data_IF_369849868060
#
_entry.id   IF_369849868060
#
_cell.length_a   1.000
_cell.length_b   1.000
_cell.length_c   1.000
_cell.angle_alpha   90.00
_cell.angle_beta   90.00
_cell.angle_gamma   90.00
#
_symmetry.space_group_name_H-M   'P 1'
#
loop_
_entity.id
_entity.type
_entity.pdbx_description
1 polymer ?
#
# COMPACT_ATOMS: atom_id res chain seq x y z
N UNK A 1 -4.44 -1.19 19.62
CA UNK A 1 -4.38 -0.35 19.42
C UNK A 1 -3.56 0.79 18.39
N UNK A 2 -4.43 1.58 17.46
CA UNK A 2 -3.89 2.42 16.43
C UNK A 2 -2.95 3.49 16.45
N UNK A 3 -2.21 3.62 16.54
CA UNK A 3 -1.36 4.99 16.81
C UNK A 3 -0.87 5.60 15.42
N UNK A 4 -1.09 6.37 14.98
CA UNK A 4 -0.49 6.87 13.67
C UNK A 4 -0.19 8.81 13.99
N UNK A 5 1.12 8.81 13.12
CA UNK A 5 2.38 9.77 13.09
C UNK A 5 2.01 10.95 11.82
N UNK A 6 1.51 10.42 10.76
CA UNK A 6 1.08 10.98 9.80
C UNK A 6 -0.23 10.77 9.13
N UNK A 7 -1.67 11.60 8.90
CA UNK A 7 -2.47 11.56 8.24
C UNK A 7 -2.39 11.25 6.52
N UNK A 8 -3.11 10.37 6.48
CA UNK A 8 -3.13 10.43 4.58
C UNK A 8 -2.90 11.94 3.67
N UNK A 9 -1.89 12.17 2.68
CA UNK A 9 -2.20 13.31 2.30
C UNK A 9 -2.96 12.54 0.68
N UNK A 10 -3.24 13.36 0.16
CA UNK A 10 -3.55 13.97 -1.06
C UNK A 10 -2.82 13.79 -2.09
N UNK A 11 -2.27 12.64 -3.40
CA UNK A 11 -1.28 12.28 -4.08
C UNK A 11 -0.36 11.44 -3.81
N UNK A 12 -0.68 10.74 -2.43
CA UNK A 12 0.25 9.63 -2.01
C UNK A 12 -0.16 8.49 -1.95
N UNK A 13 0.54 7.08 -2.30
CA UNK A 13 0.40 5.84 -2.24
C UNK A 13 0.86 5.28 -0.96
N UNK A 14 -0.22 4.54 -0.37
CA UNK A 14 0.24 4.13 0.79
C UNK A 14 0.07 2.27 0.82
N UNK A 15 1.42 1.80 1.23
CA UNK A 15 1.14 0.03 1.33
C UNK A 15 0.85 -0.51 2.82
N UNK A 16 -0.08 -1.24 3.15
CA UNK A 16 -0.09 -1.93 4.49
C UNK A 16 0.13 -3.24 4.18
N UNK A 17 1.05 -3.80 5.35
CA UNK A 17 1.53 -5.05 5.70
C UNK A 17 0.81 -5.72 6.80
N UNK A 18 0.45 -6.57 6.85
CA UNK A 18 -0.74 -7.19 7.99
C UNK A 18 0.35 -8.50 8.16
N UNK A 19 0.35 -8.73 9.68
CA UNK A 19 0.88 -10.05 10.19
C UNK A 19 -0.92 -10.36 11.28
N UNK A 20 -0.55 -11.50 11.10
CA UNK A 20 -1.98 -11.92 11.68
C UNK A 20 -1.76 -13.15 12.87
N UNK A 21 -2.15 -12.77 14.02
CA UNK A 21 -2.09 -13.64 15.17
C UNK A 21 -3.74 -14.85 15.47
N UNK A 22 -3.36 -15.47 16.56
CA UNK A 22 -4.49 -16.30 16.68
C UNK A 22 -6.16 -15.24 17.17
N UNK A 23 -5.41 -14.18 18.08
CA UNK A 23 -6.31 -13.41 18.89
C UNK A 23 -6.22 -13.76 20.30
N UNK A 24 -5.80 -14.88 20.82
CA UNK A 24 -5.98 -15.26 21.96
C UNK A 24 -4.98 -14.11 23.26
N UNK A 25 -5.47 -14.17 24.38
CA UNK A 25 -5.21 -13.24 25.44
C UNK A 25 -3.93 -13.43 25.90
N UNK A 26 -3.10 -14.96 25.55
CA UNK A 26 -1.68 -15.09 25.83
C UNK A 26 -1.00 -15.56 24.96
N UNK A 27 -1.86 -15.03 23.77
CA UNK A 27 -0.50 -15.74 21.92
C UNK A 27 -0.26 -14.28 21.76
N UNK A 28 0.52 -14.57 20.42
CA UNK A 28 1.28 -13.35 19.75
C UNK A 28 0.05 -12.13 19.49
N UNK A 29 0.72 -11.11 18.72
CA UNK A 29 0.06 -10.00 18.49
C UNK A 29 -0.17 -9.88 17.05
N UNK A 30 -1.65 -9.39 16.94
CA UNK A 30 -1.42 -9.18 15.35
C UNK A 30 -0.89 -7.78 15.29
N UNK A 31 -0.49 -7.00 13.98
CA UNK A 31 0.30 -6.02 13.51
C UNK A 31 -0.20 -5.55 12.12
N UNK A 32 -0.51 -4.11 11.83
CA UNK A 32 -0.82 -3.78 10.61
C UNK A 32 0.43 -2.20 10.45
N UNK A 33 1.14 -2.50 9.35
CA UNK A 33 2.31 -1.50 9.40
C UNK A 33 1.85 -0.62 8.29
N UNK A 34 1.76 0.81 8.35
CA UNK A 34 1.40 1.56 7.21
C UNK A 34 2.54 2.64 6.50
N UNK A 35 2.61 2.29 5.38
CA UNK A 35 4.15 3.24 4.87
C UNK A 35 3.77 4.09 3.95
N UNK A 36 3.90 5.24 3.91
CA UNK A 36 3.55 6.08 2.58
C UNK A 36 5.09 5.85 2.01
N UNK A 37 4.35 5.42 0.25
CA UNK A 37 5.18 5.18 -0.35
C UNK A 37 6.36 6.07 -1.28
N UNK A 38 5.54 7.71 -1.61
CA UNK A 38 6.46 8.10 -2.19
C UNK A 38 7.69 8.91 -1.41
N UNK A 39 7.34 9.04 -0.10
CA UNK A 39 7.99 9.74 1.07
C UNK A 39 8.75 8.53 2.22
N UNK A 40 8.77 7.51 1.58
CA UNK A 40 8.99 6.16 2.48
C UNK A 40 8.91 6.35 4.01
N UNK A 41 8.26 6.46 4.06
CA UNK A 41 8.41 6.83 5.89
C UNK A 41 7.29 5.67 6.49
N UNK A 42 6.90 4.65 7.67
CA UNK A 42 5.87 4.25 8.47
C UNK A 42 4.84 5.51 9.00
N UNK A 43 3.80 5.89 8.68
CA UNK A 43 2.74 6.78 9.02
C UNK A 43 2.27 6.54 9.54
N UNK A 44 1.52 4.87 9.58
CA UNK A 44 0.77 4.73 11.26
C UNK A 44 1.38 3.04 11.56
N UNK A 45 1.01 2.75 12.59
CA UNK A 45 0.75 0.92 13.09
C UNK A 45 -0.89 0.87 14.45
N UNK A 46 -1.29 -0.41 13.48
CA UNK A 46 -1.86 -0.99 14.30
C UNK A 46 -1.56 -2.07 14.79
N UNK A 47 -1.42 -2.30 16.24
CA UNK A 47 -1.29 -3.46 17.02
C UNK A 47 -1.82 -3.53 18.43
N UNK A 48 -2.31 -5.28 18.11
CA UNK A 48 -3.24 -5.71 19.45
C UNK A 48 -3.50 -7.28 19.61
N UNK A 49 -4.43 -7.72 20.14
CA UNK A 49 -5.18 -8.82 19.94
C UNK A 49 -6.22 -8.99 19.90
N UNK A 50 -6.74 -9.31 19.04
CA UNK A 50 -7.97 -9.39 18.40
C UNK A 50 -8.17 -10.82 17.34
N UNK A 51 -9.76 -11.31 17.40
CA UNK A 51 -9.42 -12.48 16.30
C UNK A 51 -9.76 -11.52 15.12
N UNK A 52 -9.36 -13.16 14.32
CA UNK A 52 -8.57 -12.34 12.91
C UNK A 52 -9.45 -12.08 11.98
N UNK A 53 -10.75 -12.38 11.74
CA UNK A 53 -11.89 -11.50 11.57
C UNK A 53 -12.45 -10.32 12.04
N UNK A 54 -11.87 -10.02 12.82
CA UNK A 54 -12.33 -8.30 13.78
C UNK A 54 -11.37 -7.57 13.29
N UNK A 55 -10.06 -8.49 12.87
CA UNK A 55 -8.99 -7.73 12.19
C UNK A 55 -8.80 -7.11 11.13
N UNK A 56 -9.61 -7.92 10.24
CA UNK A 56 -10.34 -7.57 9.14
C UNK A 56 -11.27 -6.16 8.76
N UNK A 57 -11.85 -5.84 9.89
CA UNK A 57 -12.62 -4.49 10.15
C UNK A 57 -11.33 -3.52 10.32
N UNK A 58 -10.79 -3.77 11.27
CA UNK A 58 -9.39 -2.66 11.75
C UNK A 58 -8.55 -2.03 10.30
N UNK A 59 -8.10 -3.78 8.98
CA UNK A 59 -7.38 -3.43 8.15
C UNK A 59 -8.10 -2.78 7.17
N UNK A 60 -9.34 -2.79 6.81
CA UNK A 60 -10.47 -2.34 5.88
C UNK A 60 -10.14 -0.92 6.39
N UNK A 61 -10.62 0.12 7.68
CA UNK A 61 -11.23 1.11 8.13
C UNK A 61 -9.59 1.74 7.90
N UNK A 62 -8.37 1.25 8.20
CA UNK A 62 -6.90 1.87 7.74
C UNK A 62 -6.32 2.09 6.49
N UNK A 63 -6.94 0.92 5.54
CA UNK A 63 -6.69 0.85 4.51
C UNK A 63 -7.63 1.62 3.44
N UNK A 64 -8.72 1.94 3.74
CA UNK A 64 -9.67 2.37 3.08
C UNK A 64 -9.29 4.52 3.52
N UNK A 65 -8.86 4.11 4.93
CA UNK A 65 -8.78 5.59 5.56
C UNK A 65 -7.33 6.60 4.74
N UNK A 66 -5.92 5.25 4.29
CA UNK A 66 -5.43 5.99 3.36
C UNK A 66 -5.14 5.75 2.32
N UNK A 67 -6.68 6.15 1.76
CA UNK A 67 -7.39 6.13 0.00
C UNK A 67 -6.76 4.55 -0.78
N UNK A 68 -7.36 3.90 -0.15
CA UNK A 68 -7.68 2.44 -0.74
C UNK A 68 -5.92 1.66 -0.64
N UNK A 69 -4.85 1.87 0.11
CA UNK A 69 -3.80 1.29 0.43
C UNK A 69 -3.49 -0.32 -0.52
N UNK A 70 -2.61 -0.32 -0.99
CA UNK A 70 -1.98 -1.74 -1.41
C UNK A 70 -1.84 -2.63 -0.04
N UNK A 71 -2.83 -3.21 0.24
CA UNK A 71 -2.54 -4.43 1.42
C UNK A 71 -2.53 -5.52 1.04
N UNK A 72 -1.35 -6.20 1.59
CA UNK A 72 -0.93 -7.73 1.97
C UNK A 72 -0.90 -8.24 3.22
N UNK A 73 -1.67 -9.16 3.50
CA UNK A 73 -1.97 -10.21 4.62
C UNK A 73 -1.35 -11.56 4.16
N UNK A 74 -0.38 -11.62 5.63
CA UNK A 74 0.55 -12.93 5.44
C UNK A 74 -0.65 -14.13 5.27
N UNK A 75 -0.53 -14.73 4.08
CA UNK A 75 -1.19 -16.06 3.92
C UNK A 75 -0.98 -17.33 4.91
N UNK A 76 -0.79 -17.32 6.15
CA UNK A 76 -0.80 -18.03 7.17
C UNK A 76 -2.35 -18.79 7.62
N UNK A 77 -2.14 -19.85 8.31
CA UNK A 77 -3.78 -20.49 8.78
C UNK A 77 -4.61 -18.98 9.80
N UNK A 78 -3.97 -18.26 10.44
CA UNK A 78 -4.72 -17.29 10.58
C UNK A 78 -4.71 -15.94 10.00
N UNK A 79 -4.28 -15.99 9.08
CA UNK A 79 -4.14 -14.79 7.72
C UNK A 79 -5.25 -14.99 6.80
N UNK A 80 -5.55 -16.31 7.04
CA UNK A 80 -6.42 -16.75 5.33
C UNK A 80 -7.92 -16.37 6.01
N UNK A 81 -8.30 -15.97 7.08
CA UNK A 81 -9.63 -16.14 7.76
C UNK A 81 -9.57 -14.16 7.94
N UNK A 82 -8.43 -13.38 7.88
CA UNK A 82 -9.01 -11.83 7.59
C UNK A 82 -8.62 -11.60 6.19
N UNK A 83 -8.29 -12.32 5.57
CA UNK A 83 -7.93 -12.58 3.82
C UNK A 83 -9.55 -12.57 3.02
N UNK A 84 -10.32 -13.93 3.87
CA UNK A 84 -11.25 -13.95 3.59
C UNK A 84 -12.75 -12.79 3.86
N UNK A 85 -12.12 -12.37 5.01
CA UNK A 85 -13.20 -11.57 5.54
C UNK A 85 -13.08 -9.77 4.96
N UNK A 86 -11.61 -9.73 4.20
CA UNK A 86 -11.97 -8.30 3.59
C UNK A 86 -12.50 -8.28 2.28
N UNK A 87 -11.87 -9.85 1.78
CA UNK A 87 -12.90 -9.71 0.43
C UNK A 87 -14.58 -9.67 0.30
N UNK A 88 -15.00 -10.50 1.15
CA UNK A 88 -16.48 -10.58 2.12
C UNK A 88 -16.51 -8.52 2.54
N UNK A 89 -16.11 -7.79 2.71
CA UNK A 89 -16.17 -6.68 3.09
C UNK A 89 -15.78 -5.98 1.54
N UNK A 90 -15.53 -6.40 0.92
CA UNK A 90 -15.54 -5.73 -0.59
C UNK A 90 -13.52 -5.13 -0.42
N UNK A 91 -12.99 -4.73 0.28
CA UNK A 91 -11.33 -4.12 0.31
C UNK A 91 -11.04 -4.40 -1.33
N UNK A 92 -10.81 -3.03 -2.12
CA UNK A 92 -10.59 -2.60 -3.13
C UNK A 92 -8.91 -3.09 -3.20
N UNK A 93 -8.08 -2.83 -2.66
CA UNK A 93 -6.42 -2.80 -3.48
C UNK A 93 -6.21 -4.03 -2.72
N UNK A 94 -6.36 -5.36 -2.88
CA UNK A 94 -5.47 -6.63 -2.04
C UNK A 94 -4.06 -7.08 -2.96
N UNK A 95 -3.53 -7.15 -2.55
CA UNK A 95 -2.17 -7.83 -3.33
C UNK A 95 -2.47 -9.50 -3.28
N UNK A 96 -2.69 -9.62 -4.93
CA UNK A 96 -2.47 -11.30 -5.38
C UNK A 96 -1.08 -11.61 -6.17
N UNK A 97 -0.20 -12.73 -5.71
CA UNK A 97 0.59 -13.56 -6.03
C UNK A 97 -0.07 -14.06 -6.83
N UNK A 98 0.40 -13.65 -8.54
CA UNK A 98 0.14 -14.81 -9.82
C UNK A 98 1.16 -15.98 -9.81
N UNK A 99 1.28 -16.91 -9.66
CA UNK A 99 2.29 -18.29 -10.24
C UNK A 99 1.28 -19.04 -10.79
N UNK A 100 2.46 -19.70 -11.96
CA UNK A 100 1.76 -20.56 -12.99
C UNK A 100 2.19 -22.02 -12.54
N UNK A 101 0.86 -22.29 -12.23
CA UNK A 101 0.60 -24.11 -12.03
C UNK A 101 1.49 -25.03 -13.01
N UNK A 102 2.51 -25.58 -12.44
CA UNK A 102 3.27 -26.32 -13.42
C UNK A 102 2.80 -27.61 -14.33
N UNK A 103 1.93 -28.34 -12.66
CA UNK A 103 0.87 -29.49 -13.39
C UNK A 103 -0.11 -29.29 -14.69
N UNK A 104 -1.07 -27.84 -14.18
CA UNK A 104 -2.03 -27.33 -14.87
C UNK A 104 -1.97 -26.37 -15.93
N UNK A 105 -1.05 -25.95 -16.12
CA UNK A 105 0.00 -24.81 -17.10
C UNK A 105 -1.04 -23.44 -17.09
N UNK A 106 -1.49 -23.70 -16.00
CA UNK A 106 -2.86 -22.27 -15.72
C UNK A 106 -2.07 -21.54 -14.52
N UNK A 107 -2.55 -20.41 -14.68
CA UNK A 107 -1.77 -19.36 -13.51
C UNK A 107 -3.42 -18.96 -12.87
N UNK A 108 -2.63 -19.29 -11.68
CA UNK A 108 -3.16 -19.24 -10.34
C UNK A 108 -3.00 -17.78 -9.49
N UNK A 109 -4.16 -17.61 -9.06
CA UNK A 109 -3.87 -16.25 -8.27
C UNK A 109 -4.33 -16.51 -6.67
N UNK A 110 -3.39 -15.82 -5.73
CA UNK A 110 -3.74 -16.07 -4.49
C UNK A 110 -3.22 -14.96 -3.56
N UNK A 111 -4.33 -14.80 -2.69
CA UNK A 111 -4.56 -13.89 -1.90
C UNK A 111 -2.74 -13.43 -1.41
N UNK A 112 -2.76 -12.54 -0.66
CA UNK A 112 -1.51 -12.08 0.37
C UNK A 112 -0.61 -12.90 0.43
N UNK A 113 0.70 -12.79 1.53
CA UNK A 113 2.11 -13.47 0.85
C UNK A 113 2.31 -14.52 2.02
N UNK A 114 2.70 -15.26 1.25
CA UNK A 114 3.29 -16.97 1.97
C UNK A 114 4.69 -16.76 2.34
N UNK A 115 4.80 -16.67 3.34
CA UNK A 115 6.08 -16.82 4.21
C UNK A 115 6.37 -18.27 4.18
N UNK A 116 7.72 -18.63 3.83
CA UNK A 116 7.95 -19.34 3.26
C UNK A 116 9.66 -19.31 4.38
N UNK A 117 10.61 -20.46 4.14
CA UNK A 117 12.20 -20.32 4.65
C UNK A 117 12.96 -19.41 3.10
N UNK A 118 12.32 -19.66 2.54
CA UNK A 118 13.04 -19.11 1.69
C UNK A 118 12.69 -17.68 1.20
N UNK A 119 11.30 -17.05 1.43
CA UNK A 119 10.88 -16.16 1.09
C UNK A 119 11.13 -15.35 2.14
N UNK A 120 11.00 -15.67 3.72
CA UNK A 120 11.29 -14.79 5.00
C UNK A 120 12.74 -14.18 4.86
N UNK A 121 13.70 -14.91 4.30
CA UNK A 121 15.27 -14.32 4.58
C UNK A 121 15.29 -12.88 3.45
N UNK A 122 14.42 -13.26 2.21
CA UNK A 122 15.16 -12.14 1.13
C UNK A 122 14.07 -10.77 1.62
N UNK A 123 13.01 -10.95 2.36
CA UNK A 123 12.35 -9.92 2.96
C UNK A 123 12.78 -9.08 3.96
N UNK A 124 13.35 -9.53 4.63
CA UNK A 124 14.25 -9.04 5.72
C UNK A 124 14.87 -8.43 4.95
N UNK A 125 15.95 -9.23 4.76
CA UNK A 125 17.39 -8.51 3.94
C UNK A 125 16.93 -7.28 2.72
N UNK A 126 15.13 -7.41 2.04
CA UNK A 126 15.18 -6.30 1.69
C UNK A 126 14.73 -4.77 2.37
N UNK A 127 14.20 -5.10 3.79
CA UNK A 127 13.69 -4.00 4.88
C UNK A 127 14.97 -4.03 5.39
N UNK A 128 16.25 -4.68 5.55
CA UNK A 128 17.44 -4.42 6.29
C UNK A 128 17.98 -3.51 5.10
N UNK A 129 17.73 -3.60 4.01
CA UNK A 129 18.80 -2.72 2.73
C UNK A 129 18.01 -1.60 2.85
N UNK A 130 16.56 -1.82 2.57
CA UNK A 130 15.84 -0.16 3.00
C UNK A 130 16.14 0.21 4.00
N UNK A 131 16.34 0.10 5.20
CA UNK A 131 16.82 1.00 6.38
C UNK A 131 18.02 1.24 6.44
N UNK A 132 19.07 0.25 5.82
CA UNK A 132 20.48 0.85 5.50
C UNK A 132 20.83 2.06 4.29
N UNK A 133 20.28 1.75 3.79
CA UNK A 133 20.19 3.43 2.22
C UNK A 133 19.05 4.51 2.71
N UNK A 134 18.26 4.85 3.90
CA UNK A 134 17.57 5.67 4.30
C UNK A 134 16.20 5.86 3.45
N UNK A 135 15.96 4.87 2.84
CA UNK A 135 14.87 4.23 1.85
C UNK A 135 13.45 4.20 2.28
N UNK A 136 13.01 4.27 3.66
CA UNK A 136 12.67 3.88 4.83
C UNK A 136 12.55 4.31 6.26
N UNK A 137 11.84 5.45 7.01
CA UNK A 137 12.23 6.14 8.08
C UNK A 137 10.99 5.48 8.85
N UNK A 138 11.61 5.23 10.40
CA UNK A 138 10.64 4.41 11.25
C UNK A 138 10.03 5.48 12.64
N UNK A 139 8.95 5.54 12.26
CA UNK A 139 8.68 6.38 13.61
C UNK A 139 8.31 5.62 15.17
N UNK A 140 8.01 4.28 14.90
CA UNK A 140 7.60 3.22 15.82
C UNK A 140 8.78 2.84 16.83
N UNK A 141 9.23 2.97 18.17
CA UNK A 141 10.27 2.90 18.81
C UNK A 141 10.06 1.20 19.03
N UNK A 142 9.01 0.85 19.52
CA UNK A 142 8.75 -0.15 19.66
C UNK A 142 9.12 -1.48 18.21
N UNK A 143 8.85 -1.24 17.05
CA UNK A 143 9.08 -1.60 15.98
C UNK A 143 10.73 -1.45 16.06
N UNK A 144 11.13 -0.62 16.53
CA UNK A 144 12.86 -0.31 15.90
C UNK A 144 13.62 -1.78 17.09
N UNK A 145 12.61 -1.45 18.15
CA UNK A 145 13.37 -2.57 19.24
C UNK A 145 13.36 -3.89 19.16
N UNK A 146 11.83 -4.04 18.39
CA UNK A 146 11.72 -5.74 17.14
C UNK A 146 12.92 -5.49 16.51
N UNK A 147 13.28 -4.73 15.48
CA UNK A 147 14.67 -4.97 14.71
C UNK A 147 15.71 -5.59 15.32
N UNK A 148 15.69 -4.65 16.70
CA UNK A 148 17.69 -4.82 17.49
C UNK A 148 17.35 -6.34 17.74
N UNK A 149 16.23 -7.26 18.21
CA UNK A 149 16.15 -8.60 18.36
C UNK A 149 16.18 -9.50 17.58
N UNK A 150 15.69 -8.91 15.92
CA UNK A 150 15.63 -9.82 15.41
C UNK A 150 17.22 -10.32 14.57
N UNK A 151 17.07 -11.58 15.01
CA UNK A 151 18.03 -12.37 14.79
C UNK A 151 18.07 -13.43 13.28
N UNK A 152 19.00 -14.28 12.88
CA UNK A 152 19.25 -15.26 12.12
C UNK A 152 19.91 -16.43 12.94
N UNK A 153 18.98 -17.77 12.94
CA UNK A 153 19.91 -18.89 13.98
C UNK A 153 20.59 -19.99 13.40
N UNK A 154 21.97 -20.36 13.40
CA UNK A 154 22.80 -21.10 12.98
C UNK A 154 21.58 -22.24 11.65
N UNK A 155 20.62 -22.40 11.78
CA UNK A 155 19.80 -23.34 10.81
C UNK A 155 19.50 -22.07 9.77
N UNK A 156 19.43 -20.80 10.09
CA UNK A 156 19.08 -19.93 9.20
C UNK A 156 17.59 -19.51 8.98
N UNK A 157 16.92 -20.17 10.31
CA UNK A 157 15.61 -19.05 10.81
C UNK A 157 16.12 -17.88 11.26
N UNK A 158 14.72 -17.12 10.96
CA UNK A 158 14.92 -15.76 11.10
C UNK A 158 13.36 -15.56 12.16
N UNK A 159 13.65 -14.82 13.32
CA UNK A 159 13.10 -14.65 14.63
C UNK A 159 13.18 -12.94 15.36
N UNK A 160 12.24 -12.32 15.37
CA UNK A 160 12.63 -11.98 16.79
C UNK A 160 12.42 -12.25 18.20
N UNK A 161 12.72 -11.76 18.99
CA UNK A 161 12.19 -12.22 20.52
C UNK A 161 11.96 -11.18 21.14
N UNK A 162 10.73 -11.03 22.42
CA UNK A 162 10.18 -11.95 22.68
C UNK A 162 9.24 -12.09 21.50
N UNK A 163 9.19 -11.45 20.30
CA UNK A 163 7.97 -11.23 19.28
C UNK A 163 8.88 -10.60 18.14
N UNK A 164 8.25 -10.45 16.76
CA UNK A 164 8.24 -10.28 15.60
C UNK A 164 6.88 -9.70 14.66
N UNK A 165 5.98 -9.73 14.94
CA UNK A 165 4.89 -9.04 14.72
C UNK A 165 4.87 -7.74 14.15
N UNK A 166 5.45 -7.03 14.69
CA UNK A 166 5.37 -5.68 14.43
C UNK A 166 6.62 -5.55 12.84
N UNK A 167 7.58 -6.43 12.73
CA UNK A 167 8.81 -6.88 12.10
C UNK A 167 7.95 -7.57 10.89
N UNK A 168 7.67 -8.57 10.54
CA UNK A 168 6.86 -8.77 9.94
C UNK A 168 6.19 -8.18 9.05
N UNK A 169 5.33 -7.53 9.89
CA UNK A 169 4.26 -6.66 9.32
C UNK A 169 4.59 -5.67 8.35
N UNK A 170 6.18 -5.02 9.15
CA UNK A 170 6.45 -3.58 8.24
C UNK A 170 7.48 -3.90 6.75
N UNK A 171 7.94 -5.75 6.70
CA UNK A 171 8.51 -6.04 5.79
C UNK A 171 7.15 -6.45 4.41
N UNK A 172 6.51 -7.06 5.17
CA UNK A 172 5.54 -7.02 4.27
C UNK A 172 4.82 -5.43 3.13
N UNK A 173 4.92 -4.57 4.08
CA UNK A 173 4.24 -3.42 3.67
C UNK A 173 5.68 -2.81 3.19
N UNK A 174 6.92 -2.87 3.40
CA UNK A 174 7.80 -2.70 2.42
C UNK A 174 8.05 -3.44 0.98
N UNK A 175 8.00 -5.19 0.82
CA UNK A 175 7.82 -5.38 -0.42
C UNK A 175 6.22 -4.70 -1.37
N UNK A 176 5.48 -4.46 -0.43
CA UNK A 176 4.37 -3.97 -1.48
C UNK A 176 4.65 -2.43 -2.31
N UNK A 177 5.67 -1.40 -1.17
CA UNK A 177 6.49 -0.63 -2.29
C UNK A 177 6.83 -1.01 -3.46
N UNK A 178 6.63 -2.05 -4.35
CA UNK A 178 7.59 -2.42 -5.36
C UNK A 178 6.24 -2.46 -6.00
N UNK A 179 4.97 -2.74 -5.47
CA UNK A 179 3.82 -2.98 -6.69
C UNK A 179 2.78 -1.69 -6.29
N UNK A 180 2.76 -0.95 -5.39
CA UNK A 180 2.26 0.29 -5.24
C UNK A 180 1.91 1.31 -6.08
N UNK A 181 0.84 1.50 -6.59
CA UNK A 181 0.63 2.99 -7.91
C UNK A 181 0.59 4.52 -6.28
N UNK A 182 1.43 4.62 -7.03
CA UNK A 182 1.69 6.54 -6.61
C UNK A 182 0.68 7.19 -7.64
N UNK A 183 -0.31 8.25 -6.88
CA UNK A 183 -1.33 9.01 -8.09
C UNK A 183 -0.52 9.78 -8.05
N UNK A 184 0.21 10.11 -9.55
CA UNK A 184 0.39 11.38 -10.01
C UNK A 184 -0.30 12.55 -9.81
N UNK A 185 -0.02 13.68 -9.41
CA UNK A 185 -0.71 15.11 -9.49
C UNK A 185 -0.29 15.47 -11.16
N UNK A 186 -1.27 15.37 -11.94
CA UNK A 186 -1.54 15.70 -13.39
C UNK A 186 -2.64 16.90 -13.03
N UNK A 187 -1.64 18.00 -13.14
CA UNK A 187 -2.23 19.40 -12.90
C UNK A 187 -3.19 19.66 -14.03
N UNK A 188 -4.26 19.30 -14.67
CA UNK A 188 -4.83 19.55 -15.36
C UNK A 188 -5.40 21.66 -15.10
N UNK A 189 -4.19 22.16 -15.62
CA UNK A 189 -4.38 23.01 -15.91
C UNK A 189 -5.41 23.60 -17.07
N UNK A 190 -6.83 24.00 -16.58
CA UNK A 190 -8.08 24.04 -16.99
C UNK A 190 -7.64 24.99 -17.47
N UNK A 191 -7.30 24.82 -19.43
CA UNK A 191 -7.01 26.15 -20.17
C UNK A 191 -8.13 27.25 -20.24
N UNK A 192 -9.33 26.72 -19.77
CA UNK A 192 -10.48 27.62 -19.98
C UNK A 192 -10.77 28.45 -19.19
N UNK A 193 -10.52 28.53 -18.32
CA UNK A 193 -9.77 29.76 -16.98
C UNK A 193 -8.28 30.59 -16.95
N UNK A 194 -8.12 30.41 -17.66
CA UNK A 194 -6.57 31.15 -18.03
C UNK A 194 -6.72 32.67 -17.83
N UNK A 195 -5.69 33.59 -18.11
CA UNK A 195 -5.74 34.66 -18.94
C UNK A 195 -5.39 34.32 -20.18
N UNK A 196 -4.66 33.51 -20.69
CA UNK A 196 -4.45 33.45 -22.59
C UNK A 196 -5.42 32.59 -22.70
N UNK A 197 -6.12 31.73 -22.21
CA UNK A 197 -7.84 31.41 -22.70
C UNK A 197 -8.64 32.71 -22.91
N UNK A 198 -8.82 33.65 -22.41
CA UNK A 198 -9.73 35.20 -21.52
C UNK A 198 -9.39 35.66 -23.15
N UNK A 199 -7.44 36.08 -23.37
CA UNK A 199 -7.30 36.76 -24.40
C UNK A 199 -7.71 35.90 -26.11
N UNK A 200 -7.43 34.54 -25.70
CA UNK A 200 -8.37 34.21 -26.99
C UNK A 200 -9.97 34.08 -27.44
N UNK A 201 -10.15 35.15 -26.59
CA UNK A 201 -12.14 34.95 -26.14
C UNK A 201 -12.05 36.43 -26.36
N UNK A 202 -11.12 37.09 -26.35
CA UNK A 202 -11.28 39.28 -27.34
C UNK A 202 -11.02 39.48 -28.61
N UNK A 203 -12.68 39.61 -29.17
CA UNK A 203 -12.34 39.82 -30.66
C UNK A 203 -10.64 40.70 -30.73
N UNK A 204 -10.18 40.73 -31.95
CA UNK A 204 -8.86 41.35 -32.15
C UNK A 204 -9.57 42.00 -33.30
N UNK A 205 -9.59 43.58 -32.37
CA UNK A 205 -9.94 44.75 -33.48
C UNK A 205 -8.87 44.55 -34.78
N UNK A 206 -7.85 43.68 -35.13
CA UNK A 206 -6.90 43.98 -36.36
C UNK A 206 -7.68 44.14 -37.62
N UNK A 207 -7.88 45.05 -38.29
CA UNK A 207 -8.81 44.71 -39.55
C UNK A 207 -7.70 44.10 -40.42
N UNK A 208 -6.50 43.63 -40.37
CA UNK A 208 -6.39 42.14 -41.40
C UNK A 208 -6.45 40.74 -40.67
N UNK A 209 -6.93 40.76 -39.67
CA UNK A 209 -7.24 39.32 -39.44
C UNK A 209 -8.89 38.68 -39.41
N UNK A 210 -9.55 39.65 -40.60
CA UNK A 210 -11.05 39.38 -40.84
C UNK A 210 -11.27 38.27 -41.83
N UNK A 211 -10.30 37.60 -42.32
CA UNK A 211 -10.48 36.67 -43.31
C UNK A 211 -10.65 35.54 -43.45
N UNK A 212 -10.52 34.73 -42.27
CA UNK A 212 -11.00 33.36 -41.48
C UNK A 212 -12.14 33.39 -41.01
N UNK A 213 -13.04 33.21 -41.34
CA UNK A 213 -14.04 32.07 -40.89
C UNK A 213 -15.22 32.02 -41.12
N UNK A 214 -15.74 31.96 -42.80
CA UNK A 214 -17.31 31.52 -42.97
C UNK A 214 -17.29 30.13 -43.14
N UNK A 215 -17.07 29.44 -41.93
CA UNK A 215 -18.00 28.00 -42.52
C UNK A 215 -19.10 27.93 -42.20
N UNK A 216 -19.93 27.68 -43.53
CA UNK A 216 -21.39 27.31 -44.15
C UNK A 216 -21.49 26.38 -43.62
N UNK A 217 -22.52 26.56 -42.46
CA UNK A 217 -23.80 25.49 -41.89
C UNK A 217 -24.34 25.13 -43.58
N UNK A 218 -24.26 23.85 -43.76
CA UNK A 218 -25.22 23.01 -44.93
C UNK A 218 -25.56 22.14 -43.95
N UNK A 219 -27.25 22.73 -43.52
CA UNK A 219 -28.04 21.81 -43.45
C UNK A 219 -28.15 20.66 -44.77
N UNK A 220 -28.25 19.57 -44.29
CA UNK A 220 -29.28 18.51 -45.31
C UNK A 220 -30.39 18.07 -44.73
N UNK A 221 -31.26 18.60 -45.44
CA UNK A 221 -33.10 17.43 -45.28
C UNK A 221 -32.84 16.29 -44.71
#
# INVERSE_FOLDING_TARGET
MLTVWERPKRWSGYTLGVDTAEGLGHGDYSCVQVIDVKEGKQVAIWHGRIPPDELAYEVYNIGVWYGNALCCVESNNHGLTTIVQLRQLGYPNMFRKRSLNNESNKMTQEFGWKTTRTSKPLMIDDLGMALKNEELILHCRDTIGELRTFTRNERGSMSGSPYDDRVMALAMANQMRKYAFIPEFVQKVDDTFTFDWWRRQIPSNDPENNHIGTNSFRGTA
#
